data_IF_229464602674
#
_entry.id   IF_229464602674
#
_cell.length_a   1.000
_cell.length_b   1.000
_cell.length_c   1.000
_cell.angle_alpha   90.00
_cell.angle_beta   90.00
_cell.angle_gamma   90.00
#
_symmetry.space_group_name_H-M   'P 1'
#
loop_
_entity.id
_entity.type
_entity.pdbx_description
1 polymer ?
#
# COMPACT_ATOMS: atom_id res chain seq x y z
N UNK A 1 24.20 -4.43 -34.23
CA UNK A 1 22.61 -4.80 -33.37
C UNK A 1 22.74 -4.74 -31.55
N UNK A 2 22.58 -3.32 -30.95
CA UNK A 2 22.17 -3.32 -29.78
C UNK A 2 21.38 -2.07 -29.10
N UNK A 3 20.38 -1.77 -30.29
CA UNK A 3 19.45 -1.38 -29.95
C UNK A 3 18.60 -1.98 -29.02
N UNK A 4 18.41 -2.74 -28.79
CA UNK A 4 17.19 -4.21 -29.30
C UNK A 4 16.91 -4.33 -27.45
N UNK A 5 17.38 -3.80 -25.91
CA UNK A 5 17.02 -3.72 -24.84
C UNK A 5 16.39 -2.33 -24.63
N UNK A 6 16.68 -1.64 -24.98
CA UNK A 6 16.13 0.29 -24.39
C UNK A 6 14.62 0.52 -24.94
N UNK A 7 13.69 -0.28 -25.15
CA UNK A 7 12.54 0.09 -24.89
C UNK A 7 11.71 -1.35 -24.68
N UNK A 8 12.47 -2.25 -23.49
CA UNK A 8 11.56 -3.16 -22.74
C UNK A 8 10.45 -2.36 -22.15
N UNK A 9 8.76 -2.77 -22.33
CA UNK A 9 7.89 -1.36 -22.16
C UNK A 9 7.82 -0.53 -20.96
N UNK A 10 7.74 0.50 -21.38
CA UNK A 10 7.79 1.68 -20.40
C UNK A 10 7.10 1.48 -19.40
N UNK A 11 6.24 0.64 -19.31
CA UNK A 11 5.16 0.09 -18.10
C UNK A 11 5.83 -1.23 -17.17
N UNK A 12 6.29 -1.91 -17.76
CA UNK A 12 7.11 -2.71 -16.70
C UNK A 12 8.78 -2.21 -16.44
N UNK A 13 8.85 -1.56 -16.60
CA UNK A 13 9.79 -0.44 -16.10
C UNK A 13 9.45 0.18 -14.69
N UNK A 14 8.20 0.97 -15.28
CA UNK A 14 7.40 2.22 -14.30
C UNK A 14 7.39 0.90 -13.11
N UNK A 15 6.50 -0.33 -13.36
CA UNK A 15 6.17 -1.35 -12.17
C UNK A 15 7.25 -1.65 -11.12
N UNK A 16 8.20 -2.22 -12.23
CA UNK A 16 9.66 -2.62 -11.14
C UNK A 16 9.84 -1.50 -10.29
N UNK A 17 9.73 0.01 -10.57
CA UNK A 17 10.64 0.86 -10.01
C UNK A 17 9.70 1.14 -9.11
N UNK A 18 8.14 1.27 -9.02
CA UNK A 18 7.07 1.69 -8.05
C UNK A 18 6.71 0.40 -6.84
N UNK A 19 7.72 -0.52 -7.65
CA UNK A 19 7.69 -1.78 -6.45
C UNK A 19 9.12 -1.52 -5.56
N UNK A 20 10.08 -1.23 -6.29
CA UNK A 20 11.12 -1.10 -5.54
C UNK A 20 11.31 0.42 -4.39
N UNK A 21 10.58 1.21 -4.99
CA UNK A 21 9.99 2.27 -4.43
C UNK A 21 8.88 2.25 -3.03
N UNK A 22 8.60 0.87 -2.66
CA UNK A 22 7.04 1.07 -2.17
C UNK A 22 5.98 1.93 -2.18
N UNK A 23 5.77 2.43 -3.95
CA UNK A 23 4.57 3.71 -4.14
C UNK A 23 3.76 2.64 -4.34
N UNK A 24 2.78 2.45 -3.72
CA UNK A 24 1.74 1.67 -3.73
C UNK A 24 0.27 2.31 -4.60
N UNK A 25 0.51 4.03 -4.36
CA UNK A 25 -0.56 4.46 -5.83
C UNK A 25 0.18 4.27 -7.05
N UNK A 26 1.22 4.38 -6.78
CA UNK A 26 2.19 4.16 -8.67
C UNK A 26 1.77 2.52 -8.96
N UNK A 27 1.70 2.17 -8.69
CA UNK A 27 1.34 0.42 -8.33
C UNK A 27 -0.10 0.36 -8.50
N UNK A 28 -1.25 0.95 -8.05
CA UNK A 28 -2.35 1.28 -8.33
C UNK A 28 -2.77 1.54 -9.67
N UNK A 29 -2.16 2.68 -9.91
CA UNK A 29 -2.38 3.40 -11.53
C UNK A 29 -1.86 2.47 -12.13
N UNK A 30 -0.76 1.68 -12.36
CA UNK A 30 -0.23 0.85 -13.60
C UNK A 30 -1.28 -0.48 -13.89
N UNK A 31 -1.72 -0.80 -12.65
CA UNK A 31 -2.54 -2.01 -12.76
C UNK A 31 -3.98 -1.52 -13.21
N UNK A 32 -4.50 -0.32 -13.25
CA UNK A 32 -5.75 -0.20 -14.42
C UNK A 32 -5.24 0.46 -14.80
N UNK A 33 -4.07 0.79 -16.09
CA UNK A 33 -3.56 0.81 -17.00
C UNK A 33 -3.52 -0.45 -17.56
N UNK A 34 -4.21 -0.82 -18.82
CA UNK A 34 -4.20 -2.45 -19.36
C UNK A 34 -2.41 -2.19 -20.58
N UNK A 35 -1.47 -3.03 -20.06
CA UNK A 35 -0.19 -2.75 -20.84
C UNK A 35 -0.29 -3.59 -22.17
N UNK A 36 0.25 -3.45 -23.30
CA UNK A 36 0.48 -3.93 -24.32
C UNK A 36 1.83 -4.38 -24.48
N UNK A 37 2.09 -5.82 -24.49
CA UNK A 37 3.35 -7.19 -24.29
C UNK A 37 3.67 -6.96 -26.04
N UNK A 38 4.65 -7.12 -26.69
CA UNK A 38 5.29 -7.38 -27.96
C UNK A 38 5.76 -8.69 -28.04
N UNK A 39 5.66 -9.39 -27.00
CA UNK A 39 6.42 -10.60 -26.73
C UNK A 39 6.17 -11.56 -25.74
N UNK A 40 5.93 -12.82 -25.84
CA UNK A 40 6.03 -14.20 -24.59
C UNK A 40 6.76 -13.57 -23.28
N UNK A 41 8.01 -13.14 -23.47
CA UNK A 41 9.44 -12.75 -22.56
C UNK A 41 8.95 -11.67 -21.90
N UNK A 42 7.98 -10.67 -22.40
CA UNK A 42 7.57 -9.72 -21.30
C UNK A 42 6.42 -9.78 -20.59
N UNK A 43 5.49 -10.62 -21.18
CA UNK A 43 4.23 -11.32 -20.32
C UNK A 43 5.29 -12.23 -19.28
N UNK A 44 6.08 -13.16 -18.93
CA UNK A 44 6.58 -13.60 -18.14
C UNK A 44 6.75 -12.64 -17.16
N UNK A 45 7.78 -11.73 -17.40
CA UNK A 45 8.14 -11.06 -16.62
C UNK A 45 6.99 -9.97 -15.79
N UNK A 46 6.04 -9.78 -16.73
CA UNK A 46 5.05 -8.78 -16.44
C UNK A 46 4.11 -9.64 -14.96
N UNK A 47 3.99 -11.31 -15.49
CA UNK A 47 3.49 -11.79 -14.02
C UNK A 47 3.93 -11.75 -13.17
N UNK A 48 5.35 -11.98 -12.58
CA UNK A 48 6.15 -12.06 -11.99
C UNK A 48 6.90 -10.85 -11.21
N UNK A 49 6.59 -9.66 -11.78
CA UNK A 49 6.75 -8.00 -10.99
C UNK A 49 4.96 -8.36 -10.58
N UNK A 50 4.27 -8.62 -10.99
CA UNK A 50 2.62 -8.23 -10.49
C UNK A 50 2.60 -9.14 -9.02
N UNK A 51 3.14 -10.65 -9.19
CA UNK A 51 3.54 -11.39 -7.81
C UNK A 51 3.80 -10.95 -6.96
N UNK A 52 5.07 -9.92 -7.19
CA UNK A 52 5.88 -9.06 -6.53
C UNK A 52 5.13 -8.25 -5.90
N UNK A 53 4.60 -7.21 -6.92
CA UNK A 53 3.97 -6.71 -5.87
C UNK A 53 2.35 -6.71 -5.40
N UNK A 54 1.81 -7.85 -5.84
CA UNK A 54 0.92 -8.46 -4.92
C UNK A 54 1.21 -8.50 -3.42
N UNK A 55 2.42 -9.28 -3.35
CA UNK A 55 3.02 -10.02 -1.91
C UNK A 55 3.35 -8.55 -1.34
N UNK A 56 4.13 -7.13 -1.91
CA UNK A 56 4.36 -6.20 -1.23
C UNK A 56 3.15 -5.42 -0.46
N UNK A 57 1.80 -5.40 -1.59
CA UNK A 57 0.68 -4.63 -1.13
C UNK A 57 0.15 -5.26 0.50
N UNK A 58 -0.15 -6.95 -0.26
CA UNK A 58 -0.23 -7.45 1.33
C UNK A 58 0.40 -7.21 2.43
N UNK A 59 1.34 -7.26 2.19
CA UNK A 59 2.55 -6.92 3.99
C UNK A 59 2.50 -5.52 3.91
N UNK A 60 2.19 -4.32 3.63
CA UNK A 60 1.80 -3.01 3.77
C UNK A 60 0.85 -2.98 4.35
N UNK A 61 -0.85 -3.57 3.67
CA UNK A 61 -1.79 -3.54 4.80
C UNK A 61 -1.48 -4.87 5.76
N UNK A 62 -0.72 -5.49 6.30
CA UNK A 62 -1.26 -6.46 7.43
C UNK A 62 0.11 -5.09 8.48
N UNK A 63 1.03 -4.82 8.00
CA UNK A 63 1.50 -4.01 8.75
C UNK A 63 0.90 -2.81 9.24
N UNK A 64 -0.23 -2.26 8.21
CA UNK A 64 -0.88 -1.45 8.70
C UNK A 64 -1.87 -1.70 9.90
N UNK A 65 -2.58 -2.90 9.25
CA UNK A 65 -3.66 -3.26 10.33
C UNK A 65 -3.13 -3.35 11.48
N UNK A 66 -1.70 -3.99 11.58
CA UNK A 66 -1.40 -4.29 12.97
C UNK A 66 -0.93 -2.66 13.98
N UNK A 67 -0.08 -1.37 13.24
CA UNK A 67 -0.16 -0.56 13.25
C UNK A 67 -1.60 0.31 14.25
N UNK A 68 -2.85 0.46 13.41
CA UNK A 68 -4.11 0.80 13.59
C UNK A 68 -4.74 0.22 14.75
N UNK A 69 -4.40 -1.40 14.91
CA UNK A 69 -4.90 -1.88 15.95
C UNK A 69 -4.17 -1.70 17.60
N UNK A 70 -2.78 -1.18 17.34
CA UNK A 70 -2.17 -0.56 18.52
C UNK A 70 -2.49 0.59 18.75
N UNK A 71 -2.61 1.72 17.51
CA UNK A 71 -3.40 3.34 17.88
C UNK A 71 -5.10 3.07 18.84
N UNK A 72 -5.32 2.18 18.08
CA UNK A 72 -7.18 2.17 18.81
C UNK A 72 -6.67 1.25 20.46
N UNK A 73 -5.98 0.67 20.85
CA UNK A 73 -5.74 0.05 22.42
C UNK A 73 -4.99 1.15 22.94
N UNK A 74 -3.88 2.33 22.17
CA UNK A 74 -3.62 3.58 22.99
C UNK A 74 -4.74 4.71 22.88
N UNK A 75 -5.68 4.67 21.97
CA UNK A 75 -6.71 6.04 22.59
C UNK A 75 -7.82 5.49 23.35
N UNK A 76 -7.84 4.13 23.64
CA UNK A 76 -8.59 3.30 24.79
C UNK A 76 -8.56 3.52 25.71
N UNK A 77 -6.74 3.36 25.87
CA UNK A 77 -6.35 3.80 27.37
C UNK A 77 -6.50 5.00 27.70
N UNK A 78 -5.92 5.95 26.93
CA UNK A 78 -6.16 7.65 27.64
C UNK A 78 -7.33 7.88 27.99
N UNK A 79 -8.75 7.26 26.96
CA UNK A 79 -10.35 6.95 27.01
C UNK A 79 -10.35 6.71 28.53
N UNK A 80 -10.07 5.42 29.33
CA UNK A 80 -9.78 4.79 30.55
C UNK A 80 -9.11 5.57 31.37
N UNK A 81 -8.14 6.64 31.60
CA UNK A 81 -7.70 7.47 32.37
C UNK A 81 -7.82 8.82 32.41
N UNK A 82 -8.44 8.93 31.56
CA UNK A 82 -9.35 10.68 31.44
C UNK A 82 -10.29 10.20 32.89
N UNK A 83 -10.07 10.88 33.89
CA UNK A 83 -11.38 11.41 34.67
C UNK A 83 -12.45 11.56 34.12
N UNK A 84 -13.56 10.79 34.55
CA UNK A 84 -15.14 11.65 34.13
C UNK A 84 -14.99 12.51 34.96
N UNK A 85 -15.25 13.94 34.42
CA UNK A 85 -15.61 15.21 35.03
C UNK A 85 -17.05 14.66 35.52
N UNK A 86 -17.43 14.42 36.52
CA UNK A 86 -18.72 14.23 36.96
C UNK A 86 -19.27 15.29 36.87
N UNK A 87 -20.14 16.62 36.14
CA UNK A 87 -20.42 16.82 36.31
C UNK A 87 -21.84 17.46 37.38
N UNK A 88 -21.04 17.51 38.15
CA UNK A 88 -22.03 17.62 39.63
C UNK A 88 -22.89 18.94 39.90
N UNK A 89 -22.83 19.98 38.87
CA UNK A 89 -23.92 21.27 38.70
C UNK A 89 -25.44 20.34 38.77
N UNK A 90 -25.68 19.79 39.75
CA UNK A 90 -27.27 19.42 39.89
C UNK A 90 -27.04 20.23 40.96
N UNK A 91 -27.35 21.35 41.43
CA UNK A 91 -27.86 21.93 43.14
C UNK A 91 -29.37 22.55 42.77
N UNK A 92 -30.54 22.12 42.75
CA UNK A 92 -31.63 23.22 42.98
C UNK A 92 -31.71 23.29 44.54
N UNK A 93 -31.95 24.85 44.41
CA UNK A 93 -32.29 25.61 45.62
C UNK A 93 -33.89 25.61 45.23
#
# INVERSE_FOLDING_TARGET
MKLGERLLNMWINKLQIAIIEKDADSIDALVQEAPKFENTKEIERAMYLLREAMELIYTLKDETALTMKQLKKNIRFIESTQSQTQNRLDVKF
#
